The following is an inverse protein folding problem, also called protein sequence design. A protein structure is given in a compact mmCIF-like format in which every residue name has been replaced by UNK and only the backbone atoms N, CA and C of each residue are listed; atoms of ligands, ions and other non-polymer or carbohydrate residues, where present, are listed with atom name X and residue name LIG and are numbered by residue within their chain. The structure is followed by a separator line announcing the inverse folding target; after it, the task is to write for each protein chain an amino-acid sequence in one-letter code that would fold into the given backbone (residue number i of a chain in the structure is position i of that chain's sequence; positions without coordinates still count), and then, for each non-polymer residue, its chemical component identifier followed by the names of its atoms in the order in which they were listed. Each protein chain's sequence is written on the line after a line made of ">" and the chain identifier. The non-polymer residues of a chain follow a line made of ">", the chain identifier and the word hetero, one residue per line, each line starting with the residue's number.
data_IF_829294860523
#
_entry.id   IF_829294860523
#
_cell.length_a   1.000
_cell.length_b   1.000
_cell.length_c   1.000
_cell.angle_alpha   90.00
_cell.angle_beta   90.00
_cell.angle_gamma   90.00
#
_symmetry.space_group_name_H-M   'P 1'
#
loop_
_entity.id
_entity.type
_entity.pdbx_description
1 polymer ?
#
# COMPACT_ATOMS: atom_id res chain seq x y z
N UNK A 1 -9.28 11.09 -42.45
CA UNK A 1 -10.07 11.65 -40.85
C UNK A 1 -8.81 11.47 -39.74
N UNK A 2 -8.51 13.07 -39.18
CA UNK A 2 -7.47 12.89 -37.95
C UNK A 2 -8.24 12.56 -36.70
N UNK A 3 -8.09 12.03 -36.05
CA UNK A 3 -8.82 11.02 -34.92
C UNK A 3 -8.30 12.23 -34.13
N UNK A 4 -9.35 12.99 -33.37
CA UNK A 4 -8.78 13.97 -32.32
C UNK A 4 -8.75 13.36 -31.47
N UNK A 5 -7.92 13.46 -30.73
CA UNK A 5 -6.90 12.64 -30.09
C UNK A 5 -6.97 13.32 -28.72
N UNK A 6 -7.44 12.53 -27.64
CA UNK A 6 -7.57 13.43 -26.33
C UNK A 6 -7.23 12.35 -24.69
N UNK A 7 -6.37 13.33 -24.16
CA UNK A 7 -5.83 12.40 -22.96
C UNK A 7 -6.12 13.57 -21.77
N UNK A 8 -6.37 13.14 -20.50
CA UNK A 8 -6.48 13.65 -19.20
C UNK A 8 -6.29 13.16 -17.99
N UNK A 9 -5.60 13.71 -16.98
CA UNK A 9 -4.74 13.75 -16.06
C UNK A 9 -4.90 13.98 -14.50
N UNK A 10 -5.22 13.45 -13.25
CA UNK A 10 -5.76 14.48 -12.72
C UNK A 10 -5.00 13.52 -11.19
N UNK A 11 -4.44 14.54 -10.04
CA UNK A 11 -3.90 14.49 -8.87
C UNK A 11 -4.36 14.39 -7.51
N UNK A 12 -4.24 13.18 -6.83
CA UNK A 12 -4.25 13.81 -5.28
C UNK A 12 -2.81 13.29 -4.71
N UNK A 13 -2.02 14.06 -3.92
CA UNK A 13 -1.16 14.03 -2.94
C UNK A 13 -1.62 13.99 -1.65
N UNK A 14 -2.35 12.56 -1.12
CA UNK A 14 -2.93 12.86 0.32
C UNK A 14 -1.61 12.92 1.38
N UNK A 15 -1.14 14.21 1.75
CA UNK A 15 -0.81 14.41 3.18
C UNK A 15 -2.38 14.83 4.10
N UNK A 16 -2.32 13.78 4.79
CA UNK A 16 -4.08 13.62 5.34
C UNK A 16 -4.51 15.45 6.15
N UNK A 17 -5.74 16.06 5.95
CA UNK A 17 -6.09 16.68 6.24
C UNK A 17 -7.78 16.66 5.94
N UNK A 18 -8.82 16.03 7.07
CA UNK A 18 -10.11 15.92 6.46
C UNK A 18 -10.75 17.53 6.44
N UNK A 19 -11.26 17.40 5.38
CA UNK A 19 -12.63 19.01 5.88
C UNK A 19 -13.33 18.55 4.42
N UNK A 20 -14.72 18.53 4.88
CA UNK A 20 -15.90 17.80 3.91
C UNK A 20 -16.63 18.79 3.06
N UNK A 21 -17.11 18.92 2.04
CA UNK A 21 -18.47 19.34 1.48
C UNK A 21 -19.03 18.25 0.75
N UNK A 22 -20.47 17.76 0.71
CA UNK A 22 -21.53 16.88 0.19
C UNK A 22 -21.34 17.11 -1.24
N UNK A 23 -21.05 16.00 -1.93
CA UNK A 23 -21.37 15.82 -2.92
C UNK A 23 -22.39 14.66 -2.94
N UNK A 24 -23.46 14.91 -4.18
CA UNK A 24 -24.55 14.19 -4.11
C UNK A 24 -23.65 12.38 -4.98
N UNK A 25 -24.43 11.54 -4.29
CA UNK A 25 -24.03 10.16 -4.20
C UNK A 25 -24.11 10.47 -5.76
N UNK A 26 -23.53 9.64 -6.83
CA UNK A 26 -24.15 9.16 -7.81
C UNK A 26 -25.12 7.63 -7.81
N UNK A 27 -26.18 8.10 -8.42
CA UNK A 27 -27.30 6.62 -8.69
C UNK A 27 -26.55 5.70 -8.56
N UNK A 28 -26.20 4.23 -8.26
CA UNK A 28 -26.16 3.03 -8.38
C UNK A 28 -26.12 2.76 -9.85
N UNK A 29 -25.17 2.72 -10.67
CA UNK A 29 -25.03 2.82 -12.37
C UNK A 29 -23.80 1.28 -12.30
N UNK A 30 -24.60 0.40 -13.01
CA UNK A 30 -24.33 -1.15 -13.10
C UNK A 30 -23.44 -0.80 -14.70
N UNK A 31 -22.12 -1.05 -15.14
CA UNK A 31 -20.99 -0.19 -16.12
C UNK A 31 -20.29 -2.53 -16.65
N UNK A 32 -20.83 -2.73 -18.11
CA UNK A 32 -19.41 -3.57 -18.90
C UNK A 32 -18.16 -3.06 -18.76
N UNK A 33 -17.58 -3.35 -18.23
CA UNK A 33 -15.98 -3.13 -18.20
C UNK A 33 -15.01 -4.75 -19.19
N UNK A 34 -14.18 -4.28 -19.50
CA UNK A 34 -13.26 -4.90 -19.95
C UNK A 34 -11.93 -4.97 -19.50
N UNK A 35 -11.46 -5.51 -18.24
CA UNK A 35 -10.16 -5.63 -17.52
C UNK A 35 -9.48 -5.76 -18.96
N UNK A 36 -7.73 -5.60 -18.64
CA UNK A 36 -6.98 -5.90 -19.71
C UNK A 36 -5.48 -5.32 -18.72
N UNK A 37 -5.56 -6.38 -17.47
CA UNK A 37 -4.66 -6.71 -16.48
C UNK A 37 -2.93 -6.88 -16.89
N UNK A 38 -3.14 -8.30 -18.04
CA UNK A 38 -1.99 -8.39 -18.53
C UNK A 38 -1.09 -7.31 -19.17
N UNK A 39 -1.85 -6.03 -19.57
CA UNK A 39 -1.48 -4.88 -20.06
C UNK A 39 -0.48 -3.99 -18.97
N UNK A 40 -1.79 -3.91 -18.04
CA UNK A 40 -1.50 -2.70 -16.63
C UNK A 40 -0.35 -3.09 -15.59
N UNK A 41 -0.20 -4.90 -15.84
CA UNK A 41 0.92 -5.46 -14.99
C UNK A 41 2.26 -5.28 -15.44
N UNK A 42 2.54 -4.61 -16.79
CA UNK A 42 4.19 -4.90 -17.58
C UNK A 42 4.76 -3.02 -16.97
N UNK A 43 3.39 -2.07 -16.52
CA UNK A 43 4.07 -0.96 -16.14
C UNK A 43 5.08 -0.88 -14.82
N UNK A 44 4.49 -2.19 -13.89
CA UNK A 44 5.66 -2.08 -12.67
C UNK A 44 7.15 -2.17 -13.22
N UNK A 45 7.75 -2.89 -14.34
CA UNK A 45 9.44 -2.95 -14.74
C UNK A 45 9.49 -1.63 -14.69
N UNK A 46 8.87 -0.54 -15.20
CA UNK A 46 8.92 0.74 -16.35
C UNK A 46 9.20 2.14 -14.46
N UNK A 47 8.06 1.73 -14.08
CA UNK A 47 8.03 2.49 -12.69
C UNK A 47 9.43 1.94 -11.93
N UNK A 48 9.70 0.79 -11.45
CA UNK A 48 10.78 0.13 -10.80
C UNK A 48 12.30 0.58 -11.16
N UNK A 49 12.38 1.03 -12.69
CA UNK A 49 13.46 1.44 -13.54
C UNK A 49 13.60 3.14 -12.97
N UNK A 50 12.26 3.74 -13.37
CA UNK A 50 12.40 5.06 -13.00
C UNK A 50 12.80 5.46 -11.21
N UNK A 51 12.10 4.57 -10.59
CA UNK A 51 12.63 4.62 -9.19
C UNK A 51 13.72 4.31 -8.65
N UNK A 52 14.03 3.20 -9.07
CA UNK A 52 15.80 2.89 -9.18
C UNK A 52 16.89 3.66 -9.64
N UNK A 53 16.50 4.17 -10.85
CA UNK A 53 17.50 5.53 -10.78
C UNK A 53 17.56 6.81 -10.69
N UNK A 54 16.49 7.32 -9.75
CA UNK A 54 16.34 8.60 -9.53
C UNK A 54 15.92 9.50 -10.36
N UNK A 55 15.49 10.58 -10.04
CA UNK A 55 14.90 11.78 -11.10
C UNK A 55 15.53 12.85 -10.68
N UNK A 56 13.89 13.97 -10.85
CA UNK A 56 14.44 15.42 -10.27
C UNK A 56 12.99 15.85 -10.37
N UNK A 57 12.22 16.79 -9.89
CA UNK A 57 11.21 17.17 -9.89
C UNK A 57 11.66 19.00 -9.98
N UNK A 58 10.27 19.74 -10.42
CA UNK A 58 11.04 21.30 -9.85
C UNK A 58 10.33 21.46 -8.56
N UNK A 59 10.96 22.47 -8.04
CA UNK A 59 11.05 23.03 -6.65
C UNK A 59 9.52 23.91 -6.92
N UNK A 60 8.69 24.12 -5.84
CA UNK A 60 7.34 25.04 -5.97
C UNK A 60 7.55 26.31 -7.04
N UNK A 61 8.86 26.71 -6.73
CA UNK A 61 8.94 27.89 -7.61
C UNK A 61 9.14 27.98 -9.29
N UNK A 62 9.01 26.43 -9.66
CA UNK A 62 9.12 26.52 -10.96
C UNK A 62 11.03 27.11 -11.37
N UNK A 63 11.71 27.29 -10.32
CA UNK A 63 12.87 28.20 -10.84
C UNK A 63 14.32 26.86 -10.79
N UNK A 64 14.06 25.98 -10.43
CA UNK A 64 15.07 24.65 -10.31
C UNK A 64 14.69 23.86 -10.36
N UNK A 65 15.36 22.61 -10.81
CA UNK A 65 14.94 21.12 -10.77
C UNK A 65 15.50 20.94 -9.40
N UNK A 66 14.76 20.13 -8.70
CA UNK A 66 15.69 19.36 -7.06
C UNK A 66 16.00 18.09 -7.76
N UNK A 67 16.67 17.50 -7.06
CA UNK A 67 16.90 16.03 -7.10
C UNK A 67 16.30 15.02 -6.22
N UNK A 68 15.75 14.13 -7.33
CA UNK A 68 14.71 12.66 -6.35
C UNK A 68 15.34 11.94 -6.48
N UNK A 69 16.39 11.54 -5.16
CA UNK A 69 17.30 10.45 -5.02
C UNK A 69 16.34 8.83 -5.60
N UNK A 70 17.64 8.03 -5.85
CA UNK A 70 17.24 6.84 -6.19
C UNK A 70 16.27 6.04 -4.95
N UNK A 71 14.82 5.46 -5.45
CA UNK A 71 14.15 4.74 -3.96
C UNK A 71 14.04 3.43 -4.36
N UNK A 72 13.37 2.80 -3.60
CA UNK A 72 13.50 1.22 -3.39
C UNK A 72 12.55 0.92 -4.67
N UNK A 73 12.41 0.24 -5.54
CA UNK A 73 11.52 -0.55 -6.12
C UNK A 73 10.43 -1.16 -5.48
N UNK A 74 9.24 -0.79 -5.76
CA UNK A 74 7.74 -1.28 -5.38
C UNK A 74 7.52 -2.90 -5.62
N UNK A 75 6.99 -3.39 -4.62
CA UNK A 75 6.59 -4.80 -4.81
C UNK A 75 5.06 -5.22 -5.64
N UNK A 76 4.40 -5.22 -6.28
CA UNK A 76 3.50 -5.95 -6.85
C UNK A 76 2.30 -6.63 -5.68
N UNK A 77 1.28 -5.78 -5.55
CA UNK A 77 -0.08 -5.96 -4.44
C UNK A 77 -1.20 -6.77 -4.97
N UNK A 78 -1.71 -7.43 -4.77
CA UNK A 78 -2.68 -7.92 -5.56
C UNK A 78 -4.10 -7.70 -5.23
N UNK A 79 -3.72 -7.08 -3.81
CA UNK A 79 -4.69 -6.62 -3.01
C UNK A 79 -5.11 -4.92 -3.83
N UNK A 80 -3.90 -4.39 -4.08
CA UNK A 80 -4.02 -3.42 -4.49
C UNK A 80 -4.37 -3.16 -5.86
N UNK A 81 -4.21 -4.25 -6.55
CA UNK A 81 -4.90 -4.39 -8.33
C UNK A 81 -6.15 -4.75 -7.91
N UNK A 82 -6.64 -5.18 -6.91
CA UNK A 82 -8.38 -5.09 -6.93
C UNK A 82 -8.73 -4.01 -6.60
N UNK A 83 -8.24 -3.22 -5.82
CA UNK A 83 -8.32 -1.75 -5.48
C UNK A 83 -8.54 -0.97 -7.01
N UNK A 84 -7.29 -0.99 -7.77
CA UNK A 84 -7.22 -0.32 -8.87
C UNK A 84 -8.27 -0.45 -9.59
N UNK A 85 -9.07 -1.88 -10.29
CA UNK A 85 -9.74 -2.53 -11.21
C UNK A 85 -11.34 -2.01 -10.11
N UNK A 86 -11.20 -1.97 -8.93
CA UNK A 86 -12.58 -1.13 -8.72
C UNK A 86 -12.55 0.59 -9.30
N UNK A 87 -11.70 0.88 -8.87
CA UNK A 87 -11.29 2.46 -9.25
C UNK A 87 -11.14 2.80 -10.34
N UNK A 88 -10.76 2.15 -11.31
CA UNK A 88 -10.59 2.06 -13.48
C UNK A 88 -12.24 2.01 -13.93
N UNK A 89 -12.92 1.13 -13.05
CA UNK A 89 -14.36 1.53 -13.27
C UNK A 89 -14.81 2.63 -12.89
N UNK A 90 -14.93 3.01 -11.80
CA UNK A 90 -15.50 4.21 -10.89
C UNK A 90 -14.94 5.62 -11.81
N UNK A 91 -13.69 5.79 -12.09
CA UNK A 91 -13.36 6.41 -13.18
C UNK A 91 -13.63 6.44 -14.10
N UNK A 92 -14.40 5.65 -15.04
CA UNK A 92 -14.71 5.72 -16.14
C UNK A 92 -16.81 6.36 -16.19
N UNK A 93 -17.21 6.66 -14.95
CA UNK A 93 -18.23 7.45 -14.65
C UNK A 93 -18.16 9.05 -13.81
N UNK A 94 -17.13 8.55 -12.87
CA UNK A 94 -16.55 9.87 -12.14
C UNK A 94 -14.95 10.69 -12.28
N UNK A 95 -14.28 10.64 -13.72
CA UNK A 95 -13.00 10.89 -12.91
C UNK A 95 -12.47 12.30 -12.60
N UNK A 96 -12.50 11.38 -11.31
CA UNK A 96 -11.76 12.00 -10.11
C UNK A 96 -11.33 11.05 -8.80
N UNK A 97 -10.84 11.93 -8.20
CA UNK A 97 -9.85 10.91 -7.00
C UNK A 97 -11.03 10.75 -6.01
N UNK A 98 -12.21 11.47 -5.96
CA UNK A 98 -13.00 11.14 -4.81
C UNK A 98 -14.22 10.33 -6.12
N UNK A 99 -14.39 9.62 -5.20
CA UNK A 99 -15.47 8.17 -5.04
C UNK A 99 -16.69 8.08 -5.91
N UNK A 100 -17.58 7.83 -6.64
CA UNK A 100 -19.10 7.78 -6.87
C UNK A 100 -20.16 8.08 -5.56
N UNK A 101 -19.53 7.65 -4.68
CA UNK A 101 -20.42 8.00 -3.53
C UNK A 101 -19.75 9.58 -2.69
N UNK A 102 -19.25 9.78 -3.06
CA UNK A 102 -18.67 11.11 -2.49
C UNK A 102 -17.44 10.72 -1.48
N UNK A 103 -17.10 9.82 -0.87
CA UNK A 103 -15.76 9.21 -0.61
C UNK A 103 -14.25 9.61 -0.97
N UNK A 104 -13.04 9.28 -0.11
CA UNK A 104 -11.96 9.36 -0.90
C UNK A 104 -11.34 7.78 -1.93
N UNK A 105 -10.57 8.11 -2.61
CA UNK A 105 -10.08 6.98 -3.45
C UNK A 105 -9.63 5.81 -2.35
N UNK A 106 -8.83 6.28 -1.22
CA UNK A 106 -7.95 5.39 -0.27
C UNK A 106 -9.17 4.40 0.42
N UNK A 107 -10.80 4.96 0.17
CA UNK A 107 -11.75 4.14 0.70
C UNK A 107 -11.90 2.79 0.09
N UNK A 108 -11.73 2.46 -1.02
CA UNK A 108 -11.57 1.29 -1.94
C UNK A 108 -10.53 0.11 -1.36
N UNK A 109 -9.31 0.80 -0.46
CA UNK A 109 -8.49 -0.13 -0.16
C UNK A 109 -8.58 -0.96 1.49
N UNK A 110 -7.78 -2.20 1.21
CA UNK A 110 -7.90 -2.88 2.36
C UNK A 110 -6.68 -2.46 3.62
N UNK A 111 -7.10 -1.92 4.49
CA UNK A 111 -6.09 -1.31 5.86
C UNK A 111 -6.27 0.22 5.56
N UNK A 112 -5.28 0.68 6.50
CA UNK A 112 -4.69 1.59 6.14
C UNK A 112 -3.31 2.43 6.26
N UNK A 113 -2.55 3.55 6.11
CA UNK A 113 -1.01 3.38 5.58
C UNK A 113 -0.62 4.67 4.83
N UNK A 114 0.11 5.11 4.72
CA UNK A 114 0.26 6.15 3.66
C UNK A 114 -0.28 5.84 2.37
N UNK A 115 -0.76 5.94 1.28
CA UNK A 115 -1.07 6.14 0.01
C UNK A 115 -1.44 7.18 -0.56
N UNK A 116 -1.73 6.50 -2.15
CA UNK A 116 -1.49 7.56 -3.67
C UNK A 116 -2.17 6.96 -4.30
N UNK A 117 -2.74 7.76 -5.22
CA UNK A 117 -3.76 7.34 -6.46
C UNK A 117 -3.11 7.79 -7.84
N UNK A 118 -2.79 7.28 -9.05
CA UNK A 118 -2.64 8.37 -9.98
C UNK A 118 -3.78 7.88 -10.99
N UNK A 119 -4.29 8.31 -11.61
CA UNK A 119 -5.50 8.16 -12.79
C UNK A 119 -4.93 9.12 -13.87
N UNK A 120 -5.18 8.36 -14.91
CA UNK A 120 -5.46 8.54 -16.59
C UNK A 120 -6.50 7.83 -17.16
N UNK A 121 -7.11 8.71 -18.23
CA UNK A 121 -7.92 7.54 -19.63
C UNK A 121 -7.59 8.38 -21.06
N UNK A 122 -7.11 7.13 -21.72
CA UNK A 122 -6.96 7.28 -22.96
C UNK A 122 -7.94 7.25 -24.59
N UNK A 123 -8.40 7.89 -25.15
CA UNK A 123 -9.12 8.18 -26.42
C UNK A 123 -8.29 8.41 -27.36
N UNK A 124 -8.75 7.18 -28.42
CA UNK A 124 -8.80 6.74 -29.87
C UNK A 124 -6.92 6.10 -30.23
N UNK A 125 -6.10 6.14 -29.19
CA UNK A 125 -5.12 4.86 -28.96
C UNK A 125 -5.33 3.48 -28.76
N UNK A 126 -4.05 3.09 -28.89
CA UNK A 126 -4.25 1.96 -28.93
C UNK A 126 -3.70 1.69 -27.40
N UNK A 127 -4.23 0.48 -26.59
CA UNK A 127 -4.25 0.29 -24.94
C UNK A 127 -2.41 -0.33 -24.55
N UNK A 128 -1.70 1.21 -24.29
CA UNK A 128 -0.38 0.76 -24.05
C UNK A 128 0.50 1.70 -22.82
N UNK A 129 0.79 0.27 -22.46
CA UNK A 129 1.12 0.60 -20.90
C UNK A 129 2.25 2.46 -20.78
N UNK A 130 2.97 1.58 -21.32
CA UNK A 130 4.79 2.76 -22.22
C UNK A 130 4.22 4.27 -21.83
N UNK A 131 2.79 4.28 -23.03
CA UNK A 131 2.21 5.86 -23.39
C UNK A 131 1.62 6.63 -22.31
N UNK A 132 0.99 5.35 -21.88
CA UNK A 132 0.48 5.97 -20.17
C UNK A 132 1.56 6.31 -19.09
N UNK A 133 2.55 5.49 -19.43
CA UNK A 133 3.92 6.10 -18.20
C UNK A 133 4.35 7.19 -18.50
N UNK A 134 4.63 7.18 -20.05
CA UNK A 134 5.34 8.58 -20.05
C UNK A 134 4.27 10.12 -19.91
N UNK A 135 3.14 9.87 -19.83
CA UNK A 135 2.13 10.52 -19.51
C UNK A 135 2.29 11.38 -18.34
N UNK A 136 2.43 10.22 -17.24
CA UNK A 136 2.54 10.38 -15.60
C UNK A 136 3.79 10.65 -15.32
N UNK A 137 4.91 10.95 -16.16
CA UNK A 137 6.26 10.75 -16.04
C UNK A 137 6.32 12.97 -15.95
N UNK A 138 5.43 13.01 -16.97
CA UNK A 138 5.35 14.38 -16.49
C UNK A 138 6.88 15.94 -16.98
N UNK A 139 7.32 14.75 -17.53
CA UNK A 139 9.15 15.47 -18.03
C UNK A 139 8.60 17.48 -18.46
N UNK A 140 7.65 17.43 -19.12
CA UNK A 140 7.19 18.69 -19.49
C UNK A 140 6.38 19.65 -18.55
N UNK A 141 5.87 18.97 -17.31
CA UNK A 141 5.22 19.89 -16.96
C UNK A 141 6.05 20.74 -15.73
N UNK A 142 5.60 21.84 -15.10
CA UNK A 142 5.84 22.57 -13.90
C UNK A 142 5.65 21.81 -12.49
N UNK A 143 5.97 22.43 -11.60
CA UNK A 143 5.45 21.57 -10.48
C UNK A 143 4.10 21.16 -10.00
N UNK A 144 3.61 22.29 -10.44
CA UNK A 144 1.98 21.89 -9.73
C UNK A 144 1.45 20.63 -10.69
N UNK A 145 2.28 20.57 -12.01
CA UNK A 145 1.52 19.36 -13.20
C UNK A 145 2.73 18.17 -12.82
N UNK A 146 3.06 17.76 -11.71
CA UNK A 146 4.53 16.70 -11.18
C UNK A 146 3.72 16.08 -10.37
N UNK A 147 2.07 16.24 -10.50
CA UNK A 147 1.71 15.15 -9.09
C UNK A 147 2.46 13.76 -9.67
N UNK A 148 2.09 13.05 -10.60
CA UNK A 148 1.85 11.81 -10.88
C UNK A 148 3.03 11.00 -10.73
N UNK A 149 4.24 12.25 -11.36
CA UNK A 149 5.58 11.51 -11.01
C UNK A 149 6.20 11.70 -9.58
N UNK A 150 5.65 12.86 -8.94
CA UNK A 150 6.08 12.68 -7.56
C UNK A 150 5.08 11.55 -7.08
N UNK A 151 4.25 11.04 -7.26
CA UNK A 151 3.83 9.97 -6.52
C UNK A 151 4.53 8.81 -6.67
N UNK A 152 5.11 8.49 -8.51
CA UNK A 152 6.02 7.42 -8.66
C UNK A 152 7.18 7.31 -8.27
N UNK A 153 7.87 8.80 -7.73
CA UNK A 153 8.97 8.60 -7.05
C UNK A 153 9.02 8.61 -5.50
N UNK A 154 7.70 8.59 -5.05
CA UNK A 154 7.74 8.51 -3.08
C UNK A 154 8.61 7.42 -2.89
N UNK A 155 9.42 7.65 -1.91
CA UNK A 155 10.26 6.85 -1.30
C UNK A 155 9.45 5.77 0.32
N UNK A 156 7.86 6.80 0.49
CA UNK A 156 7.55 6.40 1.57
C UNK A 156 6.37 4.67 0.95
N UNK A 157 6.36 4.60 -0.30
CA UNK A 157 5.91 3.68 -0.95
C UNK A 157 6.67 1.94 -0.85
N UNK A 158 5.85 1.10 -0.74
CA UNK A 158 6.76 0.04 -0.93
C UNK A 158 5.84 -0.80 -1.58
N UNK A 159 4.86 -0.36 -1.92
CA UNK A 159 3.78 -1.89 -3.10
C UNK A 159 2.85 -0.48 -4.24
N UNK A 160 2.54 -1.59 -5.01
CA UNK A 160 1.94 -0.91 -5.84
C UNK A 160 0.64 -2.02 -6.81
N UNK A 161 -0.33 -1.67 -6.99
CA UNK A 161 -1.01 -2.14 -8.05
C UNK A 161 -1.24 -1.43 -9.66
N UNK A 162 -1.67 -2.23 -10.50
CA UNK A 162 -2.25 -1.11 -11.59
C UNK A 162 -3.20 -1.69 -11.69
N UNK A 163 -4.42 -0.96 -12.77
CA UNK A 163 -5.21 -1.38 -13.58
C UNK A 163 -5.58 -0.97 -14.56
N UNK A 164 -5.71 -1.57 -16.24
CA UNK A 164 -6.13 -1.01 -17.34
C UNK A 164 -7.78 -1.51 -17.17
N UNK A 165 -9.00 -0.83 -17.42
CA UNK A 165 -10.11 -1.12 -18.55
C UNK A 165 -10.33 0.06 -19.21
N UNK A 166 -11.07 -1.40 -19.72
CA UNK A 166 -12.10 -0.18 -21.58
C UNK A 166 -12.99 -0.04 -21.20
N UNK A 167 -14.21 1.00 -21.27
CA UNK A 167 -15.32 1.27 -21.41
C UNK A 167 -15.52 2.24 -22.29
N UNK A 168 -16.64 1.90 -23.33
CA UNK A 168 -17.24 3.10 -23.96
C UNK A 168 -16.65 3.87 -24.77
N UNK A 169 -14.89 3.20 -25.86
CA UNK A 169 -14.33 4.21 -26.31
C UNK A 169 -13.02 4.53 -25.66
N UNK A 170 -12.85 4.53 -24.45
CA UNK A 170 -11.81 4.40 -23.57
C UNK A 170 -11.10 3.69 -22.65
N UNK A 171 -9.68 3.66 -22.75
CA UNK A 171 -8.84 3.07 -21.84
C UNK A 171 -8.51 3.83 -20.02
N UNK A 172 -9.29 3.03 -19.13
CA UNK A 172 -8.89 4.22 -17.75
C UNK A 172 -8.00 3.59 -17.23
N UNK A 173 -7.45 3.99 -16.75
CA UNK A 173 -6.02 3.55 -15.61
C UNK A 173 -5.65 3.92 -14.30
N UNK A 174 -5.20 3.00 -13.90
CA UNK A 174 -4.91 3.38 -12.19
C UNK A 174 -3.94 2.67 -12.15
N UNK A 175 -3.00 3.53 -11.08
CA UNK A 175 -2.11 3.09 -9.99
C UNK A 175 -2.71 3.72 -8.95
N UNK A 176 -2.67 2.60 -8.03
CA UNK A 176 -2.65 2.62 -6.65
C UNK A 176 -1.37 2.34 -5.69
N UNK A 177 -1.24 3.09 -4.83
CA UNK A 177 0.09 3.20 -3.65
C UNK A 177 -0.09 2.64 -2.63
N UNK A 178 0.88 2.06 -1.69
CA UNK A 178 1.09 2.46 -0.33
C UNK A 178 2.53 1.29 0.25
N UNK A 179 2.67 2.03 1.42
CA UNK A 179 4.22 1.88 2.14
C UNK A 179 4.17 0.26 2.46
N UNK A 180 3.21 -0.58 2.53
CA UNK A 180 3.49 -2.18 2.80
C UNK A 180 2.87 -2.99 1.70
N UNK A 181 2.71 -4.31 1.71
CA UNK A 181 2.41 -5.02 1.00
C UNK A 181 1.30 -6.30 1.59
N UNK A 182 0.15 -6.62 0.92
CA UNK A 182 -0.95 -7.56 1.65
C UNK A 182 -0.39 -8.78 0.92
N UNK A 183 -1.19 -8.73 -0.51
CA UNK A 183 -0.82 -9.68 -1.23
C UNK A 183 -0.02 -9.61 -2.18
N UNK A 184 0.94 -10.75 -2.51
CA UNK A 184 2.12 -10.82 -3.07
C UNK A 184 1.98 -11.65 -3.43
N UNK A 185 1.17 -12.63 -4.12
CA UNK A 185 0.62 -13.75 -4.32
C UNK A 185 0.18 -13.80 -5.48
N UNK A 186 0.92 -14.22 -6.89
CA UNK A 186 0.47 -13.93 -8.50
C UNK A 186 -1.02 -15.04 -8.59
N UNK A 187 -1.96 -13.75 -9.14
CA UNK A 187 -3.05 -14.07 -9.54
C UNK A 187 -3.11 -14.41 -10.98
N UNK A 188 -3.56 -14.94 -11.73
CA UNK A 188 -4.03 -15.21 -13.20
C UNK A 188 -4.26 -13.46 -13.02
N UNK A 189 -4.11 -12.72 -14.71
CA UNK A 189 -4.24 -11.84 -14.95
C UNK A 189 -5.84 -11.35 -15.37
N UNK A 190 -6.56 -10.73 -15.16
CA UNK A 190 -8.14 -10.47 -15.36
C UNK A 190 -8.25 -9.92 -16.95
N UNK A 191 -8.67 -10.57 -18.26
CA UNK A 191 -8.29 -9.68 -19.51
C UNK A 191 -9.76 -9.77 -20.11
N UNK A 192 -10.85 -10.29 -18.53
CA UNK A 192 -12.09 -10.40 -19.51
C UNK A 192 -12.78 -9.67 -19.34
N UNK A 193 -14.29 -9.62 -20.12
CA UNK A 193 -15.49 -8.22 -19.41
C UNK A 193 -16.08 -8.51 -18.06
N UNK A 194 -16.76 -7.86 -17.63
CA UNK A 194 -17.26 -7.84 -16.32
C UNK A 194 -18.23 -7.01 -15.97
N UNK A 195 -19.09 -6.90 -15.41
CA UNK A 195 -20.53 -5.92 -14.98
C UNK A 195 -20.08 -5.64 -13.82
N UNK A 196 -20.42 -4.74 -13.52
CA UNK A 196 -19.67 -3.83 -12.65
C UNK A 196 -20.72 -2.75 -11.53
N UNK A 197 -20.78 -2.41 -10.92
CA UNK A 197 -21.42 -1.72 -9.69
C UNK A 197 -20.89 -0.64 -9.49
N UNK A 198 -20.41 0.28 -9.93
CA UNK A 198 -19.56 1.55 -9.50
C UNK A 198 -20.22 2.73 -9.03
N UNK A 199 -21.14 2.25 -7.44
CA UNK A 199 -21.42 3.35 -6.72
C UNK A 199 -20.67 3.77 -5.48
N UNK A 200 -19.70 3.57 -5.66
CA UNK A 200 -18.52 4.00 -4.41
C UNK A 200 -17.99 2.91 -3.42
N UNK A 201 -19.30 2.43 -3.41
CA UNK A 201 -19.00 1.13 -1.87
C UNK A 201 -17.96 -0.07 -2.26
N UNK A 202 -17.72 -0.44 -3.18
CA UNK A 202 -16.89 -1.68 -3.47
C UNK A 202 -15.38 -1.60 -2.64
N UNK A 203 -14.90 -2.92 -1.98
CA UNK A 203 -13.73 -3.18 -1.54
C UNK A 203 -13.37 -4.31 -2.22
N UNK A 204 -11.58 -4.45 -2.18
CA UNK A 204 -10.66 -5.57 -2.69
C UNK A 204 -11.51 -6.55 -1.56
N UNK A 205 -11.85 -7.80 -2.29
CA UNK A 205 -12.21 -9.36 -1.34
C UNK A 205 -10.93 -10.26 -1.10
N UNK A 206 -10.80 -10.31 0.43
CA UNK A 206 -9.20 -11.30 0.94
C UNK A 206 -9.90 -12.63 0.93
N UNK A 207 -11.15 -13.04 0.57
CA UNK A 207 -11.57 -14.05 0.63
C UNK A 207 -10.79 -15.21 -0.16
N UNK A 208 -10.35 -16.34 0.05
CA UNK A 208 -9.61 -17.19 -0.53
C UNK A 208 -8.32 -17.20 -0.99
N UNK A 209 -7.70 -15.62 -0.76
CA UNK A 209 -6.63 -15.06 -1.27
C UNK A 209 -5.31 -16.28 0.21
N UNK A 210 -4.38 -16.68 -0.38
CA UNK A 210 -3.20 -17.43 0.68
C UNK A 210 -2.37 -16.30 0.88
N UNK A 211 -2.61 -15.03 2.22
CA UNK A 211 -1.45 -13.87 1.98
C UNK A 211 -0.09 -14.63 3.66
N UNK A 212 1.13 -14.47 1.96
CA UNK A 212 2.07 -14.76 3.04
C UNK A 212 2.52 -14.57 4.71
N UNK A 213 2.70 -14.97 5.29
CA UNK A 213 2.17 -14.42 7.35
C UNK A 213 3.65 -13.96 7.02
N UNK A 214 3.73 -12.66 7.35
CA UNK A 214 5.35 -11.72 7.69
C UNK A 214 6.36 -12.56 8.48
N UNK A 215 7.19 -12.56 8.45
CA UNK A 215 8.50 -12.99 8.80
C UNK A 215 8.07 -13.25 10.26
N UNK A 216 8.49 -13.60 11.27
CA UNK A 216 8.51 -13.54 12.92
C UNK A 216 9.39 -12.37 13.02
N UNK A 217 9.05 -11.26 14.12
CA UNK A 217 10.50 -10.66 14.83
C UNK A 217 11.65 -11.18 14.97
N UNK A 218 12.99 -11.05 14.58
CA UNK A 218 13.74 -11.05 15.23
C UNK A 218 14.02 -10.62 16.50
N UNK A 219 14.47 -11.33 17.97
CA UNK A 219 14.61 -10.57 19.10
C UNK A 219 15.57 -10.96 19.70
N UNK A 220 16.28 -9.71 20.49
CA UNK A 220 17.41 -9.39 21.41
C UNK A 220 16.56 -9.08 22.62
N UNK A 221 16.99 -9.84 23.94
CA UNK A 221 16.81 -9.95 25.25
C UNK A 221 17.77 -9.42 26.16
N UNK A 222 17.40 -9.00 27.03
CA UNK A 222 18.58 -8.17 28.12
C UNK A 222 17.90 -7.83 29.52
N UNK A 223 19.05 -7.98 30.51
CA UNK A 223 18.44 -7.45 31.37
C UNK A 223 19.41 -6.58 32.40
N UNK A 224 19.09 -5.76 31.86
CA UNK A 224 19.70 -4.24 32.22
C UNK A 224 20.22 -3.77 33.64
N UNK A 225 18.67 -4.13 34.77
CA UNK A 225 18.77 -3.70 35.89
C UNK A 225 18.05 -5.02 36.71
N UNK A 226 18.40 -4.77 38.35
CA UNK A 226 17.87 -5.66 39.01
C UNK A 226 16.14 -5.89 38.80
N UNK A 227 15.78 -7.14 39.05
CA UNK A 227 14.23 -7.28 38.63
C UNK A 227 13.58 -6.62 37.43
N UNK A 228 14.64 -6.67 36.07
CA UNK A 228 13.69 -6.09 34.92
C UNK A 228 14.75 -6.80 33.70
N UNK A 229 13.77 -6.49 32.96
CA UNK A 229 14.03 -7.32 31.67
C UNK A 229 13.78 -6.26 30.09
N UNK A 230 15.10 -6.01 29.38
CA UNK A 230 14.33 -5.41 28.24
C UNK A 230 14.30 -6.33 26.97
N UNK A 231 13.19 -6.11 26.10
CA UNK A 231 13.10 -6.96 25.26
C UNK A 231 13.39 -5.81 24.02
N UNK A 232 13.82 -6.06 22.59
CA UNK A 232 14.16 -5.72 21.69
C UNK A 232 13.36 -6.35 20.54
N UNK A 233 12.81 -5.81 18.99
CA UNK A 233 13.23 -6.44 17.89
C UNK A 233 13.21 -5.23 16.62
N UNK A 234 13.35 -6.06 15.79
CA UNK A 234 13.71 -5.59 14.46
C UNK A 234 12.44 -5.34 14.20
N UNK A 235 12.43 -3.68 13.20
CA UNK A 235 10.88 -3.01 12.72
C UNK A 235 10.45 -4.33 11.60
N UNK A 236 9.20 -4.37 11.35
CA UNK A 236 8.47 -5.17 10.57
C UNK A 236 7.71 -4.48 10.17
N UNK A 237 7.04 -4.32 8.78
CA UNK A 237 6.12 -3.44 7.71
C UNK A 237 4.82 -4.64 7.80
N UNK A 238 3.68 -3.45 7.69
CA UNK A 238 2.82 -3.64 7.68
C UNK A 238 1.90 -3.98 9.26
N UNK A 239 2.40 -3.42 10.54
CA UNK A 239 2.15 -4.17 11.80
C UNK A 239 1.09 -3.18 12.00
N UNK A 240 -0.19 -3.64 13.22
CA UNK A 240 -0.56 -2.79 14.12
C UNK A 240 -0.35 -2.61 15.31
N UNK A 241 0.40 -3.71 15.70
CA UNK A 241 0.51 -3.70 17.08
C UNK A 241 1.52 -5.08 17.15
N UNK A 242 2.29 -5.45 18.66
CA UNK A 242 3.44 -6.56 19.05
C UNK A 242 2.57 -7.15 20.24
N UNK A 243 2.91 -8.03 20.19
CA UNK A 243 2.52 -9.14 21.49
C UNK A 243 3.78 -9.87 21.60
N UNK A 244 3.92 -9.48 23.23
CA UNK A 244 5.24 -10.05 23.94
C UNK A 244 4.55 -10.86 24.96
N UNK A 245 5.08 -12.07 25.02
CA UNK A 245 5.06 -13.27 25.87
C UNK A 245 6.22 -13.44 26.74
N UNK A 246 6.14 -13.38 28.39
CA UNK A 246 7.21 -14.32 28.92
C UNK A 246 6.68 -14.95 29.62
N UNK A 247 7.57 -15.87 30.67
CA UNK A 247 7.27 -17.18 31.86
C UNK A 247 8.61 -17.05 32.06
N UNK A 248 8.85 -18.29 33.18
CA UNK A 248 9.36 -18.85 33.84
C UNK A 248 9.63 -19.94 33.51
N UNK A 249 8.61 -20.28 32.58
CA UNK A 249 8.51 -22.24 32.07
C UNK A 249 8.96 -22.19 30.44
N UNK A 250 10.12 -23.11 30.11
CA UNK A 250 10.18 -23.05 28.96
C UNK A 250 9.11 -23.27 27.82
N UNK A 251 8.11 -23.94 28.31
CA UNK A 251 7.02 -24.47 27.42
C UNK A 251 6.08 -23.25 27.60
N UNK A 252 6.07 -22.11 28.22
CA UNK A 252 5.13 -21.17 28.09
C UNK A 252 3.83 -21.44 29.05
N UNK A 253 4.01 -22.25 30.39
CA UNK A 253 2.92 -22.67 31.32
C UNK A 253 3.16 -21.08 32.06
N UNK A 254 1.94 -20.73 32.66
CA UNK A 254 1.76 -19.41 33.22
C UNK A 254 2.36 -18.23 32.79
N UNK A 255 2.23 -17.94 31.59
CA UNK A 255 2.89 -16.83 30.83
C UNK A 255 1.70 -15.74 30.36
N UNK A 256 2.26 -14.32 30.86
CA UNK A 256 2.24 -13.41 30.45
C UNK A 256 2.57 -12.53 29.60
N UNK A 257 1.25 -11.81 29.43
CA UNK A 257 1.66 -11.35 28.06
C UNK A 257 1.61 -9.94 27.91
N UNK A 258 2.01 -8.66 27.01
CA UNK A 258 1.99 -7.20 26.45
C UNK A 258 1.85 -7.19 25.36
N UNK A 259 0.99 -6.12 25.11
CA UNK A 259 0.48 -5.81 24.04
C UNK A 259 1.28 -4.22 23.63
N UNK A 260 2.09 -4.09 22.85
CA UNK A 260 2.77 -2.56 22.24
C UNK A 260 2.00 -2.16 20.55
N UNK A 261 1.99 -0.82 20.96
CA UNK A 261 1.50 -0.21 19.47
C UNK A 261 3.15 -0.41 18.56
N UNK A 262 2.67 -0.35 17.60
CA UNK A 262 3.83 -0.27 16.22
C UNK A 262 4.72 0.40 16.77
N UNK A 263 4.79 1.89 16.89
CA UNK A 263 6.19 2.75 16.83
C UNK A 263 6.74 2.16 18.38
N UNK A 264 6.59 0.51 18.86
CA UNK A 264 7.76 0.54 19.78
C UNK A 264 8.48 -0.86 19.05
N UNK A 265 9.92 -0.67 19.40
CA UNK A 265 11.42 -1.32 18.91
C UNK A 265 11.48 -2.09 19.94
N UNK A 266 10.99 -1.76 21.48
CA UNK A 266 11.44 -2.41 22.69
C UNK A 266 10.75 -2.48 23.99
N UNK A 267 10.56 -3.20 24.84
CA UNK A 267 9.48 -2.94 25.76
C UNK A 267 10.59 -3.34 26.80
N UNK A 268 10.40 -3.19 28.29
CA UNK A 268 10.90 -3.55 29.58
C UNK A 268 10.12 -3.64 30.47
N UNK A 269 10.11 -5.29 30.87
CA UNK A 269 9.51 -5.52 32.16
C UNK A 269 10.36 -5.73 33.21
N UNK A 270 9.41 -4.82 34.01
CA UNK A 270 9.68 -4.56 35.89
C UNK A 270 9.25 -5.71 36.56
N UNK A 271 9.56 -5.62 37.61
CA UNK A 271 9.55 -6.47 39.18
C UNK A 271 9.45 -8.07 38.91
N UNK A 272 10.25 -8.31 37.95
CA UNK A 272 10.89 -9.71 37.79
C UNK A 272 11.37 -10.46 38.94
N UNK A 273 11.70 -11.79 39.22
CA UNK A 273 12.20 -12.59 40.44
C UNK A 273 13.63 -12.27 40.15
N UNK A 274 14.96 -11.96 40.84
CA UNK A 274 15.88 -12.21 40.16
C UNK A 274 16.85 -13.31 40.42
N UNK A 275 18.02 -13.40 39.55
CA UNK A 275 18.89 -14.39 39.77
C UNK A 275 17.90 -15.93 38.80
N UNK A 276 16.45 -15.63 38.57
CA UNK A 276 15.63 -16.55 37.76
C UNK A 276 15.91 -16.34 35.66
N UNK A 277 15.76 -17.52 35.72
CA UNK A 277 16.08 -17.73 33.66
C UNK A 277 14.13 -17.44 33.69
N UNK A 278 14.31 -16.43 32.25
CA UNK A 278 13.04 -16.02 31.55
C UNK A 278 12.83 -16.19 30.30
N UNK A 279 12.10 -16.81 29.77
CA UNK A 279 11.89 -17.39 28.82
C UNK A 279 10.87 -16.21 27.75
N UNK A 280 11.05 -15.49 26.77
CA UNK A 280 10.75 -14.97 26.34
C UNK A 280 10.47 -14.99 24.82
N UNK A 281 9.21 -14.37 24.05
CA UNK A 281 8.99 -14.34 22.48
C UNK A 281 8.03 -13.19 22.20
N UNK A 282 7.85 -12.59 20.64
CA UNK A 282 7.47 -11.80 20.49
C UNK A 282 6.57 -12.02 19.27
N UNK A 283 5.67 -11.55 18.76
CA UNK A 283 4.67 -12.04 17.60
C UNK A 283 4.42 -10.34 17.26
N UNK A 284 4.05 -10.19 15.61
CA UNK A 284 3.57 -8.86 15.82
C UNK A 284 2.33 -9.43 14.76
N UNK A 285 1.02 -8.40 14.85
CA UNK A 285 -0.08 -7.91 14.13
C UNK A 285 -0.06 -7.66 13.19
N UNK A 286 -0.73 -8.18 11.81
CA UNK A 286 -0.77 -7.16 10.79
C UNK A 286 -2.02 -6.42 10.75
N UNK A 287 -1.75 -5.43 9.80
CA UNK A 287 -2.16 -4.45 10.57
C UNK A 287 -3.67 -4.32 8.93
N UNK A 288 -3.45 -4.67 7.90
CA UNK A 288 -4.31 -5.16 6.72
C UNK A 288 -5.27 -6.39 7.48
N UNK A 289 -5.00 -7.76 8.07
CA UNK A 289 -5.67 -8.77 7.80
C UNK A 289 -5.53 -8.72 9.26
N UNK A 290 -5.54 -8.43 10.34
CA UNK A 290 -5.35 -8.15 11.99
C UNK A 290 -4.99 -9.50 12.40
N UNK A 291 -4.56 -10.78 11.50
CA UNK A 291 -3.59 -11.94 11.78
C UNK A 291 -2.19 -11.76 12.24
N UNK A 292 -1.92 -12.84 13.30
CA UNK A 292 -0.64 -12.52 14.03
C UNK A 292 0.79 -13.45 13.38
N UNK A 293 1.66 -13.22 13.06
CA UNK A 293 3.18 -14.05 12.82
C UNK A 293 3.23 -15.15 13.72
N UNK A 294 3.99 -16.08 13.22
CA UNK A 294 4.18 -17.42 14.00
C UNK A 294 5.26 -16.42 15.30
N UNK A 295 5.33 -16.99 16.17
CA UNK A 295 6.24 -16.57 17.25
C UNK A 295 7.45 -16.70 16.98
N UNK A 296 8.17 -15.30 17.66
CA UNK A 296 9.62 -15.44 17.50
C UNK A 296 10.16 -16.73 17.82
N UNK A 297 11.63 -17.01 17.19
CA UNK A 297 12.46 -17.82 18.20
C UNK A 297 12.62 -17.47 19.49
N UNK A 298 12.41 -18.47 20.15
CA UNK A 298 12.17 -18.10 22.02
C UNK A 298 13.90 -17.78 22.26
N UNK A 299 13.62 -16.48 23.03
CA UNK A 299 15.18 -15.93 23.90
C UNK A 299 15.04 -16.48 25.50
N UNK A 300 15.90 -16.18 25.53
CA UNK A 300 15.90 -16.29 27.67
C UNK A 300 17.36 -15.77 27.92
N UNK A 301 17.40 -15.00 29.32
CA UNK A 301 18.21 -14.25 30.10
C UNK A 301 18.11 -15.00 31.18
N UNK A 302 19.06 -14.87 32.58
CA UNK A 302 19.19 -14.71 33.36
C UNK A 302 18.87 -13.20 34.08
N UNK A 303 17.90 -13.26 34.72
CA UNK A 303 17.33 -11.65 35.11
C UNK A 303 18.69 -11.53 36.64
N UNK A 304 19.23 -9.92 36.43
CA UNK A 304 19.89 -9.39 37.45
C UNK A 304 19.30 -9.20 38.86
#
# INVERSE_FOLDING_TARGET
>A
MKKVLSVLLSLIMAVGVFGGLSSTAYAKDTINVKYEQTEARKMLNRINQFRTAGSWCWDESNTKKVKYPAVKALVYDYDLERSAMIRAAEISRLYEHTRPNGTGCETSLTGYGTCGENIAYTEGYDMSEEFVFELWEEEDQDYSGQGHRRNMLNGDFGAIGIACCYVDGRYYWVQEFRDYVVDSNPSPANNSNSSVVVDGTAKPSLAGVKINAPKPPTIKVTSPKKKAVKISWNSQPNIKSYQLQYSYNKKFKNKKSHNVAERYGSFTINGLKSKKKVYVRVRAKNKSTGKFTKWSKVKTVKIK
#
